data_IF_913317396870
#
_entry.id   IF_913317396870
#
_cell.length_a   1.000
_cell.length_b   1.000
_cell.length_c   1.000
_cell.angle_alpha   90.00
_cell.angle_beta   90.00
_cell.angle_gamma   90.00
#
_symmetry.space_group_name_H-M   'P 1'
#
loop_
_entity.id
_entity.type
_entity.pdbx_description
1 polymer ?
#
# COMPACT_ATOMS: atom_id res chain seq x y z
N UNK A 1 -7.93 -24.48 -7.78
CA UNK A 1 -9.01 -23.43 -6.82
C UNK A 1 -9.90 -22.75 -7.92
N UNK A 2 -9.15 -22.25 -8.81
CA UNK A 2 -10.01 -21.42 -10.16
C UNK A 2 -11.04 -23.03 -10.93
N UNK A 3 -10.34 -23.74 -11.20
CA UNK A 3 -10.76 -25.09 -11.54
C UNK A 3 -11.34 -25.91 -10.72
N UNK A 4 -11.44 -26.43 -9.91
CA UNK A 4 -12.35 -26.46 -8.31
C UNK A 4 -13.59 -25.69 -8.34
N UNK A 5 -13.58 -24.43 -8.68
CA UNK A 5 -14.67 -23.62 -8.58
C UNK A 5 -15.68 -23.45 -9.73
N UNK A 6 -15.22 -23.56 -10.84
CA UNK A 6 -16.01 -24.30 -12.10
C UNK A 6 -16.41 -25.20 -12.02
N UNK A 7 -16.04 -26.69 -11.27
CA UNK A 7 -16.27 -27.82 -11.28
C UNK A 7 -17.48 -28.46 -9.73
N UNK A 8 -17.79 -26.86 -9.33
CA UNK A 8 -18.44 -26.74 -8.16
C UNK A 8 -19.79 -25.74 -8.63
N UNK A 9 -19.71 -25.70 -10.53
CA UNK A 9 -21.25 -24.66 -10.51
C UNK A 9 -20.50 -23.07 -10.14
N UNK A 10 -19.60 -22.89 -9.72
CA UNK A 10 -19.55 -21.54 -9.32
C UNK A 10 -20.19 -21.18 -7.69
N UNK A 11 -19.83 -22.39 -7.19
CA UNK A 11 -20.52 -22.73 -5.76
C UNK A 11 -19.32 -22.69 -4.83
N UNK A 12 -18.63 -21.66 -4.27
CA UNK A 12 -17.67 -21.09 -3.79
C UNK A 12 -17.40 -22.18 -2.33
N UNK A 13 -18.58 -22.35 -1.59
CA UNK A 13 -18.91 -22.91 -0.43
C UNK A 13 -17.93 -24.52 -0.49
N UNK A 14 -19.06 -25.15 -1.53
CA UNK A 14 -18.35 -26.48 -2.19
C UNK A 14 -17.14 -26.67 -3.02
N UNK A 15 -16.60 -25.41 -3.20
CA UNK A 15 -14.92 -25.20 -4.12
C UNK A 15 -14.56 -25.78 -2.68
N UNK A 16 -14.48 -24.74 -1.66
CA UNK A 16 -13.65 -24.91 -0.39
C UNK A 16 -13.30 -25.99 0.25
N UNK A 17 -14.49 -26.95 0.25
CA UNK A 17 -14.88 -28.29 0.75
C UNK A 17 -13.83 -29.21 -0.18
N UNK A 18 -13.97 -29.19 -1.46
CA UNK A 18 -13.31 -30.19 -2.45
C UNK A 18 -11.96 -29.78 -2.61
N UNK A 19 -11.66 -28.53 -2.16
CA UNK A 19 -10.08 -28.15 -2.49
C UNK A 19 -9.84 -29.02 -1.34
N UNK A 20 -10.07 -28.89 0.03
CA UNK A 20 -9.96 -29.30 1.04
C UNK A 20 -9.51 -31.39 0.86
N UNK A 21 -10.50 -31.44 0.32
CA UNK A 21 -10.54 -33.00 -0.12
C UNK A 21 -9.27 -33.67 -0.79
N UNK A 22 -9.40 -32.84 -1.92
CA UNK A 22 -8.25 -33.47 -3.08
C UNK A 22 -7.11 -32.70 -2.14
N UNK A 23 -6.98 -31.58 -1.82
CA UNK A 23 -5.42 -31.06 -1.15
C UNK A 23 -5.59 -31.44 0.53
N UNK A 24 -5.22 -32.09 0.94
CA UNK A 24 -5.17 -32.13 2.32
C UNK A 24 -3.91 -31.61 3.52
N UNK A 25 -3.22 -31.69 2.38
CA UNK A 25 -2.06 -30.95 2.94
C UNK A 25 -1.58 -29.81 2.82
N UNK A 26 -1.76 -28.81 3.78
CA UNK A 26 -1.22 -27.45 3.19
C UNK A 26 -2.50 -26.53 3.83
N UNK A 27 -2.19 -24.93 3.43
CA UNK A 27 -3.16 -24.35 3.82
C UNK A 27 -4.62 -23.99 2.72
N UNK A 28 -5.56 -24.12 4.39
CA UNK A 28 -6.85 -24.15 2.50
C UNK A 28 -7.75 -23.02 2.51
N UNK A 29 -7.97 -22.56 1.53
CA UNK A 29 -8.67 -21.39 1.35
C UNK A 29 -9.90 -21.22 1.28
N UNK A 30 -10.27 -20.42 1.85
CA UNK A 30 -11.67 -20.30 2.62
C UNK A 30 -12.99 -19.57 1.49
N UNK A 31 -13.86 -20.04 1.33
CA UNK A 31 -15.08 -19.59 0.53
C UNK A 31 -14.72 -17.45 0.17
N UNK A 32 -14.58 -17.10 1.67
CA UNK A 32 -13.98 -15.72 0.88
C UNK A 32 -12.77 -15.43 -0.07
N UNK A 33 -11.68 -16.03 0.22
CA UNK A 33 -10.73 -15.73 -0.80
C UNK A 33 -11.17 -16.52 -1.90
N UNK A 34 -11.96 -17.66 -2.24
CA UNK A 34 -12.14 -17.91 -3.66
C UNK A 34 -12.94 -16.81 -4.28
N UNK A 35 -14.02 -16.21 -3.51
CA UNK A 35 -14.24 -15.01 -4.32
C UNK A 35 -14.11 -13.61 -5.04
N UNK A 36 -13.32 -13.51 -3.48
CA UNK A 36 -11.83 -12.28 -3.92
C UNK A 36 -11.65 -12.69 -4.93
N UNK A 37 -11.24 -14.23 -5.38
CA UNK A 37 -9.99 -14.02 -6.77
C UNK A 37 -10.98 -14.08 -7.96
N UNK A 38 -11.94 -14.40 -7.71
CA UNK A 38 -12.36 -15.22 -9.12
C UNK A 38 -13.34 -13.34 -9.46
N UNK A 39 -13.35 -12.58 -8.19
CA UNK A 39 -14.01 -11.14 -8.71
C UNK A 39 -13.10 -10.33 -9.19
N UNK A 40 -11.99 -10.22 -8.73
CA UNK A 40 -10.27 -9.59 -9.52
C UNK A 40 -10.34 -10.42 -10.96
N UNK A 41 -10.37 -11.65 -10.98
CA UNK A 41 -9.81 -12.26 -12.33
C UNK A 41 -11.61 -11.57 -13.30
N UNK A 42 -12.44 -11.72 -13.04
CA UNK A 42 -13.58 -10.66 -13.64
C UNK A 42 -13.37 -9.37 -14.29
N UNK A 43 -12.84 -8.91 -13.26
CA UNK A 43 -12.44 -7.34 -13.30
C UNK A 43 -11.38 -6.83 -13.82
N UNK A 44 -10.28 -7.68 -13.83
CA UNK A 44 -8.78 -7.56 -14.43
C UNK A 44 -8.55 -8.86 -15.32
N UNK A 45 -8.69 -9.51 -15.73
CA UNK A 45 -8.14 -10.88 -16.42
C UNK A 45 -6.96 -11.75 -16.28
N UNK A 46 -6.52 -10.86 -14.63
CA UNK A 46 -5.41 -11.29 -14.06
C UNK A 46 -5.11 -11.51 -12.70
N UNK A 47 -4.58 -12.04 -12.00
CA UNK A 47 -4.24 -12.06 -10.43
C UNK A 47 -2.73 -11.85 -10.29
N UNK A 48 -2.03 -10.46 -9.93
CA UNK A 48 -0.61 -10.32 -9.64
C UNK A 48 -0.91 -10.43 -8.12
N UNK A 49 0.73 -11.14 -7.93
CA UNK A 49 0.82 -11.00 -6.30
C UNK A 49 0.65 -9.38 -6.09
N UNK A 50 0.33 -8.86 -5.26
CA UNK A 50 0.39 -7.82 -4.61
C UNK A 50 1.67 -7.90 -4.37
N UNK A 51 2.73 -6.69 -4.56
CA UNK A 51 3.81 -6.42 -4.04
C UNK A 51 3.40 -6.14 -2.72
N UNK A 52 3.88 -6.64 -1.88
CA UNK A 52 4.56 -6.23 -0.17
C UNK A 52 5.31 -5.34 -0.56
N UNK A 53 4.98 -3.74 -0.03
CA UNK A 53 5.67 -2.44 -0.12
C UNK A 53 5.79 -2.45 1.20
N UNK A 54 6.75 -3.06 1.50
CA UNK A 54 7.56 -2.86 2.83
C UNK A 54 8.11 -1.97 2.47
N UNK A 55 7.86 -0.51 3.48
CA UNK A 55 8.30 0.72 2.82
C UNK A 55 10.16 0.31 3.69
N UNK A 56 10.52 1.08 3.08
CA UNK A 56 12.36 1.03 3.39
C UNK A 56 11.98 1.39 4.82
N UNK A 57 13.09 1.12 5.75
CA UNK A 57 13.01 1.57 7.31
C UNK A 57 14.07 2.22 7.33
N UNK A 58 14.35 3.56 6.78
CA UNK A 58 15.00 4.60 6.68
C UNK A 58 15.93 5.17 8.10
N UNK A 59 14.84 4.89 9.20
CA UNK A 59 15.14 5.85 10.35
C UNK A 59 15.26 5.40 11.40
N UNK A 60 15.36 3.85 11.75
CA UNK A 60 15.14 3.10 12.55
C UNK A 60 16.31 2.62 13.85
N UNK A 61 16.44 2.93 14.39
CA UNK A 61 17.56 3.01 15.69
C UNK A 61 18.20 1.20 15.60
N UNK A 62 17.50 0.64 15.19
CA UNK A 62 17.82 -0.78 14.53
C UNK A 62 18.81 -0.96 13.27
N UNK A 63 18.05 -0.09 12.47
CA UNK A 63 19.09 -0.09 11.47
C UNK A 63 20.79 0.55 11.51
N UNK A 64 20.55 1.98 12.24
CA UNK A 64 21.56 2.74 13.04
C UNK A 64 22.38 1.77 13.57
N UNK A 65 21.72 0.97 14.75
CA UNK A 65 22.57 0.43 15.48
C UNK A 65 23.41 -0.48 14.30
N UNK A 66 23.11 -1.50 13.54
CA UNK A 66 23.36 -2.25 12.60
C UNK A 66 24.37 -1.77 11.85
N UNK A 67 24.45 -0.59 11.65
CA UNK A 67 24.91 0.58 10.21
C UNK A 67 26.17 0.72 11.27
N UNK A 68 26.37 1.14 12.21
CA UNK A 68 27.30 1.85 13.08
C UNK A 68 27.77 0.71 13.55
N UNK A 69 27.86 -0.43 13.92
CA UNK A 69 28.14 -1.41 15.41
C UNK A 69 27.91 -0.96 16.44
N UNK A 70 26.91 0.14 16.91
CA UNK A 70 26.47 0.60 18.73
C UNK A 70 25.46 -0.53 18.99
N UNK A 71 25.47 -0.58 20.15
CA UNK A 71 24.53 -0.93 20.59
C UNK A 71 22.88 0.41 20.52
N UNK A 72 21.72 -0.29 20.15
CA UNK A 72 20.44 0.50 20.24
C UNK A 72 20.52 1.43 21.42
N UNK A 73 20.73 0.95 22.84
CA UNK A 73 20.73 2.14 23.78
C UNK A 73 21.18 3.02 23.56
N UNK A 74 23.25 3.17 23.07
CA UNK A 74 23.38 4.48 22.47
C UNK A 74 23.33 4.89 21.56
N UNK A 75 22.67 4.38 20.67
CA UNK A 75 22.14 5.43 19.39
C UNK A 75 20.79 6.17 19.87
N UNK A 76 19.91 5.71 20.88
CA UNK A 76 18.89 6.09 21.67
C UNK A 76 19.42 7.29 22.03
N UNK A 77 20.39 7.17 23.12
CA UNK A 77 20.84 8.53 23.51
C UNK A 77 21.42 9.73 23.10
N UNK A 78 22.25 9.12 21.74
CA UNK A 78 22.50 10.01 20.94
C UNK A 78 21.60 10.85 20.00
N UNK A 79 20.38 10.15 19.73
CA UNK A 79 19.15 10.83 18.96
C UNK A 79 18.63 11.77 19.99
N UNK A 80 18.45 11.28 21.15
CA UNK A 80 17.69 12.18 21.98
C UNK A 80 18.72 13.52 22.35
N UNK A 81 20.16 13.57 22.73
CA UNK A 81 20.89 14.43 22.94
C UNK A 81 21.35 15.62 22.06
N UNK A 82 21.18 14.89 20.93
CA UNK A 82 20.98 15.63 19.73
C UNK A 82 20.03 16.33 19.16
N UNK A 83 18.55 16.10 19.45
CA UNK A 83 17.58 16.50 19.22
C UNK A 83 17.40 15.72 18.00
N UNK A 84 17.86 14.72 17.87
CA UNK A 84 17.16 14.13 16.27
C UNK A 84 16.31 13.31 15.89
N UNK A 85 15.38 13.52 15.92
CA UNK A 85 14.16 12.77 16.02
C UNK A 85 13.74 11.66 14.84
N UNK A 86 13.76 10.48 14.98
CA UNK A 86 13.77 9.93 13.36
C UNK A 86 12.03 10.41 12.76
N UNK A 87 12.01 11.30 11.90
CA UNK A 87 10.64 11.49 11.22
C UNK A 87 10.58 10.08 10.22
N UNK A 88 9.22 9.61 10.22
CA UNK A 88 8.75 8.88 9.62
C UNK A 88 7.52 9.18 8.41
N UNK A 89 8.09 9.60 7.47
CA UNK A 89 8.03 10.15 5.79
C UNK A 89 7.06 9.20 5.49
N UNK A 90 5.59 10.10 5.67
CA UNK A 90 4.28 9.34 5.07
C UNK A 90 3.74 10.18 4.16
N UNK A 91 3.94 9.35 2.58
CA UNK A 91 3.50 9.83 1.45
C UNK A 91 1.85 10.29 1.57
N UNK A 92 1.78 11.52 2.10
CA UNK A 92 0.25 11.57 1.87
C UNK A 92 -0.86 12.09 0.46
N UNK A 93 -1.81 11.57 -0.11
CA UNK A 93 -2.39 11.74 -1.75
C UNK A 93 -1.64 10.90 -2.31
N UNK A 94 -0.69 10.12 -2.13
CA UNK A 94 -0.35 9.82 -3.29
C UNK A 94 -0.08 9.68 -4.79
N UNK A 95 -0.27 11.21 -4.74
CA UNK A 95 0.57 11.98 -6.22
C UNK A 95 0.78 10.85 -7.49
N UNK A 96 0.52 10.66 -8.47
CA UNK A 96 0.67 10.59 -9.85
C UNK A 96 1.16 11.14 -10.25
N UNK A 97 2.96 10.80 -11.33
CA UNK A 97 3.16 11.45 -12.55
C UNK A 97 2.33 12.66 -13.22
N UNK A 98 1.21 12.02 -14.10
CA UNK A 98 0.45 12.99 -14.18
C UNK A 98 -0.29 13.56 -13.83
N UNK A 99 -0.49 13.95 -12.36
CA UNK A 99 -1.00 14.94 -11.54
C UNK A 99 -0.11 16.37 -11.73
N UNK A 100 1.10 15.94 -11.50
CA UNK A 100 1.79 16.92 -11.20
C UNK A 100 1.26 18.48 -12.92
N UNK A 101 1.33 18.11 -13.58
CA UNK A 101 0.93 18.99 -14.63
C UNK A 101 -0.41 19.66 -14.12
N UNK A 102 -1.97 18.79 -14.23
CA UNK A 102 -2.92 19.30 -13.15
C UNK A 102 -3.08 20.15 -12.25
N UNK A 103 -2.05 19.99 -11.27
CA UNK A 103 -1.63 21.00 -10.34
C UNK A 103 -0.95 22.34 -10.59
N UNK A 104 -0.08 22.12 -11.39
CA UNK A 104 0.52 23.53 -12.16
C UNK A 104 -0.66 24.33 -12.63
N UNK A 105 -1.65 23.76 -13.61
CA UNK A 105 -2.26 24.51 -14.45
C UNK A 105 -3.20 25.31 -13.06
N UNK A 106 -3.96 24.07 -12.33
CA UNK A 106 -4.14 24.99 -11.16
C UNK A 106 -3.96 25.92 -10.44
N UNK A 107 -2.49 25.79 -9.99
CA UNK A 107 -2.30 27.02 -9.75
C UNK A 107 -2.39 27.88 -10.15
N UNK A 108 -1.69 28.31 -11.25
CA UNK A 108 -1.73 29.20 -12.51
C UNK A 108 -2.86 30.06 -12.57
N UNK A 109 -4.01 29.03 -12.40
CA UNK A 109 -5.39 29.68 -12.72
C UNK A 109 -5.66 30.71 -11.38
N UNK A 110 -5.44 30.59 -10.51
CA UNK A 110 -5.50 30.77 -9.13
C UNK A 110 -4.89 31.89 -8.78
N UNK A 111 -3.48 31.67 -9.37
CA UNK A 111 -2.03 33.05 -9.27
C UNK A 111 -2.75 34.09 -10.26
N UNK A 112 -3.08 33.96 -11.30
CA UNK A 112 -3.86 35.08 -12.50
C UNK A 112 -4.88 35.56 -11.60
N UNK A 113 -5.40 35.09 -11.75
CA UNK A 113 -6.79 35.36 -10.50
C UNK A 113 -6.95 36.04 -9.73
N UNK A 114 -5.67 35.76 -8.77
CA UNK A 114 -5.33 36.92 -7.94
C UNK A 114 -4.48 37.72 -8.24
N UNK A 115 -4.33 37.87 -9.26
CA UNK A 115 -2.81 39.28 -9.32
C UNK A 115 -4.17 40.31 -10.48
N UNK A 116 -5.56 39.76 -11.07
CA UNK A 116 -6.45 40.67 -11.78
C UNK A 116 -7.69 40.98 -10.65
N UNK A 117 -8.21 39.88 -9.22
CA UNK A 117 -8.93 39.97 -8.30
C UNK A 117 -8.21 39.56 -6.96
N UNK A 118 -7.33 40.15 -6.40
CA UNK A 118 -7.24 40.00 -4.88
C UNK A 118 -8.07 39.65 -3.91
N UNK A 119 -9.29 39.52 -4.29
CA UNK A 119 -10.24 39.01 -3.34
C UNK A 119 -11.05 37.54 -4.08
N UNK A 120 -9.85 37.34 -4.74
CA UNK A 120 -10.91 35.91 -5.71
C UNK A 120 -11.16 34.74 -5.12
N UNK A 121 -10.48 34.74 -3.79
CA UNK A 121 -10.03 33.80 -3.17
C UNK A 121 -11.41 34.20 -1.57
N UNK A 122 -11.96 34.98 -1.23
CA UNK A 122 -12.52 36.07 -0.40
C UNK A 122 -14.30 35.32 -0.69
N UNK A 123 -14.62 34.38 -0.20
CA UNK A 123 -16.03 32.98 0.04
C UNK A 123 -17.05 34.42 0.79
#
# INVERSE_FOLDING_TARGET
MLLIYGECESKAKSAAMLYRERFPEGPHPTRQTILKVIKRLREKGFVTSRPRVRRPRKSSTKMISENCGLAKSHVWTILNESGAHPYRFTPVQGLLPRDAERHYTRCNFVMNNLDDHPTFLQI
#
